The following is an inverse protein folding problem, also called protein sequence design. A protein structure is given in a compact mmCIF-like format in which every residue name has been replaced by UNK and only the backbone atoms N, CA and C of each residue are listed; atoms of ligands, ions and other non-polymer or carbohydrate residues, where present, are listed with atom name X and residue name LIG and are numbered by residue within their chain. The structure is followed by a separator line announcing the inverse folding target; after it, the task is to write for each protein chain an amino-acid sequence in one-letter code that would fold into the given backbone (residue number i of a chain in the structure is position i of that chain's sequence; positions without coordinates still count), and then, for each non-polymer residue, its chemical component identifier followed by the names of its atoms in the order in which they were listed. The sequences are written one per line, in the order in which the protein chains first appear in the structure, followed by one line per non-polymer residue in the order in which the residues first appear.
data_IF_489725131034
#
_entry.id   IF_489725131034
#
_cell.length_a   1.000
_cell.length_b   1.000
_cell.length_c   1.000
_cell.angle_alpha   90.00
_cell.angle_beta   90.00
_cell.angle_gamma   90.00
#
_symmetry.space_group_name_H-M   'P 1'
#
loop_
_entity.id
_entity.type
_entity.pdbx_description
1 polymer ?
#
# COMPACT_ATOMS: atom_id res chain seq x y z
N UNK A 1 -3.71 0.14 4.86
CA UNK A 1 -4.41 0.71 3.34
C UNK A 1 -2.76 0.48 2.63
N UNK A 2 -2.50 0.18 1.18
CA UNK A 2 -0.93 0.62 0.43
C UNK A 2 -1.39 2.02 0.44
N UNK A 3 -0.15 2.32 0.61
CA UNK A 3 0.82 3.40 0.23
C UNK A 3 0.59 4.20 -0.72
N UNK A 4 0.23 3.76 -2.06
CA UNK A 4 -0.14 3.63 -3.10
C UNK A 4 -1.99 4.56 -2.81
N UNK A 5 -2.64 3.83 -2.94
CA UNK A 5 -4.18 4.42 -2.85
C UNK A 5 -4.08 5.05 -1.50
N UNK A 6 -3.48 5.25 -0.50
CA UNK A 6 -3.56 6.51 0.44
C UNK A 6 -3.14 7.92 -0.60
N UNK A 7 -1.55 7.67 -1.08
CA UNK A 7 -1.54 8.89 -1.68
C UNK A 7 -2.99 9.55 -3.17
N UNK A 8 -3.88 8.20 -3.52
CA UNK A 8 -4.17 8.91 -4.26
C UNK A 8 -5.81 8.90 -3.88
N UNK A 9 -5.73 8.60 -2.54
CA UNK A 9 -6.66 9.58 -2.09
C UNK A 9 -6.12 10.59 -1.26
N UNK A 10 -5.12 11.16 -0.56
CA UNK A 10 -4.79 12.78 -0.42
C UNK A 10 -5.05 13.21 -1.74
N UNK A 11 -4.41 13.00 -3.04
CA UNK A 11 -4.27 14.07 -4.07
C UNK A 11 -6.18 13.84 -4.45
N UNK A 12 -6.89 13.05 -4.79
CA UNK A 12 -8.61 13.59 -4.80
C UNK A 12 -8.68 14.25 -4.33
N UNK A 13 -8.96 13.96 -2.70
CA UNK A 13 -9.39 15.30 -1.63
C UNK A 13 -8.61 16.39 -1.62
N UNK A 14 -7.25 16.97 -1.50
CA UNK A 14 -6.80 18.02 -2.57
C UNK A 14 -7.09 18.41 -3.14
N UNK A 15 -7.80 17.79 -4.71
CA UNK A 15 -8.18 18.38 -5.60
C UNK A 15 -9.71 18.73 -5.75
N UNK A 16 -10.19 18.12 -4.84
CA UNK A 16 -11.58 18.53 -4.34
C UNK A 16 -11.78 19.80 -3.51
N UNK A 17 -10.83 19.72 -2.49
CA UNK A 17 -10.58 21.13 -2.06
C UNK A 17 -10.09 22.20 -2.61
N UNK A 18 -9.39 21.91 -3.64
CA UNK A 18 -8.92 23.18 -4.61
C UNK A 18 -9.94 23.80 -5.12
N UNK A 19 -11.10 23.28 -5.78
CA UNK A 19 -11.89 23.55 -6.43
C UNK A 19 -13.36 24.21 -5.75
N UNK A 20 -13.63 23.25 -4.56
CA UNK A 20 -14.53 23.78 -3.44
C UNK A 20 -13.85 24.98 -2.72
N UNK A 21 -12.85 25.30 -2.97
CA UNK A 21 -12.37 26.69 -1.98
C UNK A 21 -13.22 28.10 -2.66
N UNK A 22 -13.35 28.50 -2.02
CA UNK A 22 -13.86 30.16 -2.34
C UNK A 22 -12.75 31.21 -2.28
N UNK A 23 -12.17 31.26 -1.98
CA UNK A 23 -10.80 31.87 -1.61
C UNK A 23 -9.53 31.89 -2.28
N UNK A 24 -9.60 31.03 -3.29
CA UNK A 24 -9.20 30.68 -4.45
C UNK A 24 -9.30 31.53 -5.94
N UNK A 25 -8.68 32.04 -6.43
CA UNK A 25 -8.46 33.01 -7.82
C UNK A 25 -8.87 31.72 -8.73
N UNK A 26 -8.85 31.88 -10.11
CA UNK A 26 -8.93 30.86 -11.01
C UNK A 26 -7.62 30.46 -11.49
N UNK A 27 -6.45 31.27 -11.13
CA UNK A 27 -4.79 31.49 -11.56
C UNK A 27 -4.68 30.58 -9.84
N UNK A 28 -5.13 30.67 -8.67
CA UNK A 28 -4.41 29.76 -7.99
C UNK A 28 -4.66 28.60 -7.90
N UNK A 29 -5.83 28.22 -8.52
CA UNK A 29 -6.49 26.96 -8.88
C UNK A 29 -5.65 26.04 -9.94
N UNK A 30 -5.30 27.01 -10.88
CA UNK A 30 -4.35 26.62 -12.11
C UNK A 30 -3.02 26.27 -11.71
N UNK A 31 -2.66 27.11 -10.93
CA UNK A 31 -0.80 27.06 -10.53
C UNK A 31 -1.03 25.19 -9.24
N UNK A 32 -2.32 25.45 -7.95
CA UNK A 32 -2.38 24.38 -7.94
C UNK A 32 -2.46 23.03 -8.24
N UNK A 33 -3.31 22.61 -9.36
CA UNK A 33 -3.90 21.57 -10.48
C UNK A 33 -2.14 21.61 -11.15
N UNK A 34 -1.04 22.36 -11.55
CA UNK A 34 0.10 21.89 -12.21
C UNK A 34 0.74 21.41 -11.27
N UNK A 35 0.97 21.80 -10.10
CA UNK A 35 2.29 21.43 -8.94
C UNK A 35 1.44 20.34 -9.02
N UNK A 36 0.24 19.78 -8.53
CA UNK A 36 0.03 18.41 -8.18
C UNK A 36 -0.01 17.45 -9.88
N UNK A 37 -0.24 17.69 -10.73
CA UNK A 37 0.07 16.92 -12.01
C UNK A 37 1.69 16.46 -12.04
N UNK A 38 2.41 17.54 -11.93
CA UNK A 38 3.82 17.24 -11.87
C UNK A 38 4.44 16.80 -10.67
N UNK A 39 5.21 15.54 -10.77
CA UNK A 39 5.42 14.70 -9.74
C UNK A 39 6.88 15.26 -8.92
N UNK A 40 7.66 16.03 -9.58
CA UNK A 40 8.99 16.90 -9.33
C UNK A 40 8.37 17.75 -8.22
N UNK A 41 7.52 18.87 -9.02
CA UNK A 41 6.78 19.74 -8.35
C UNK A 41 6.19 19.75 -6.94
N UNK A 42 5.23 18.97 -7.09
CA UNK A 42 4.48 18.49 -6.09
C UNK A 42 5.64 17.46 -5.06
N UNK A 43 6.63 16.99 -4.57
CA UNK A 43 7.49 16.40 -4.04
C UNK A 43 8.46 17.57 -3.66
N UNK A 44 8.67 18.43 -3.96
CA UNK A 44 9.87 19.63 -4.19
C UNK A 44 9.16 20.80 -3.03
N UNK A 45 7.64 21.17 -3.59
CA UNK A 45 6.97 22.03 -2.63
C UNK A 45 6.54 21.05 -1.25
N UNK A 46 6.38 19.65 -1.05
CA UNK A 46 6.25 19.07 -0.31
C UNK A 46 7.37 19.07 1.02
N UNK A 47 8.52 19.02 0.41
CA UNK A 47 10.34 18.43 0.84
C UNK A 47 10.55 19.97 1.95
N UNK A 48 9.78 20.99 1.03
CA UNK A 48 9.91 22.87 1.70
C UNK A 48 10.91 23.20 0.35
N UNK A 49 11.51 23.01 -0.80
CA UNK A 49 11.75 23.62 -1.50
C UNK A 49 11.56 24.11 -2.71
N UNK A 50 12.64 24.54 -3.62
CA UNK A 50 11.78 24.88 -5.02
C UNK A 50 12.08 23.66 -6.28
N UNK A 51 10.92 24.03 -6.90
CA UNK A 51 11.02 22.98 -8.01
C UNK A 51 11.67 23.14 -9.26
N UNK A 52 13.04 22.56 -9.20
CA UNK A 52 13.33 22.46 -10.13
C UNK A 52 13.43 21.49 -11.16
N UNK A 53 12.55 22.15 -12.39
CA UNK A 53 12.35 21.63 -13.64
C UNK A 53 13.16 22.07 -14.48
N UNK A 54 13.00 20.69 -15.75
CA UNK A 54 14.20 21.11 -16.99
C UNK A 54 13.12 21.64 -18.16
N UNK A 55 13.52 22.00 -19.27
CA UNK A 55 12.77 22.29 -20.69
C UNK A 55 11.65 23.24 -20.29
N UNK A 56 10.89 22.58 -21.46
CA UNK A 56 8.98 23.52 -21.50
C UNK A 56 8.54 23.25 -20.04
N UNK A 57 8.72 22.85 -19.30
CA UNK A 57 8.34 22.99 -17.84
C UNK A 57 8.71 23.81 -17.49
N UNK A 58 9.67 24.21 -17.35
CA UNK A 58 10.50 25.68 -17.03
C UNK A 58 9.87 26.82 -16.67
N UNK A 59 9.17 27.20 -18.42
CA UNK A 59 8.79 28.20 -19.28
C UNK A 59 6.62 27.81 -18.61
N UNK A 60 6.89 27.31 -18.84
CA UNK A 60 5.37 26.57 -18.03
C UNK A 60 4.62 26.61 -16.38
N UNK A 61 5.81 26.61 -15.74
CA UNK A 61 5.53 26.56 -14.13
C UNK A 61 6.10 28.36 -13.80
N UNK A 62 6.85 28.69 -14.69
CA UNK A 62 7.02 30.40 -14.60
C UNK A 62 5.95 31.26 -14.71
N UNK A 63 5.17 30.89 -16.04
CA UNK A 63 3.79 31.52 -16.56
C UNK A 63 2.59 31.43 -15.26
N UNK A 64 2.83 30.13 -15.28
CA UNK A 64 1.52 30.04 -13.54
C UNK A 64 1.76 30.72 -12.54
N UNK A 65 3.36 30.81 -12.11
CA UNK A 65 3.38 31.63 -11.00
C UNK A 65 3.78 33.13 -10.87
N UNK A 66 3.79 33.77 -12.38
CA UNK A 66 3.40 35.30 -12.49
C UNK A 66 1.52 35.82 -12.29
N UNK A 67 0.45 34.86 -11.73
CA UNK A 67 -0.40 35.33 -11.86
C UNK A 67 -0.98 34.73 -10.02
N UNK A 68 0.27 34.84 -9.16
CA UNK A 68 -0.20 34.29 -7.72
C UNK A 68 0.98 34.35 -6.92
N UNK A 69 0.36 34.46 -5.42
CA UNK A 69 1.35 34.15 -4.20
C UNK A 69 1.49 32.69 -3.92
N UNK A 70 2.65 32.39 -5.07
CA UNK A 70 3.24 30.52 -4.83
C UNK A 70 3.87 30.43 -2.72
N UNK A 71 4.06 31.32 -2.48
CA UNK A 71 4.58 31.01 -1.42
C UNK A 71 3.35 30.72 -0.13
N UNK A 72 1.96 31.70 -0.17
CA UNK A 72 1.04 31.09 0.47
C UNK A 72 0.52 29.98 -0.52
N UNK A 73 -0.23 29.69 -1.72
CA UNK A 73 -0.23 28.82 -2.33
C UNK A 73 0.65 27.11 -2.05
N UNK A 74 1.58 27.34 -2.02
CA UNK A 74 2.53 26.46 -1.24
C UNK A 74 2.29 25.77 -0.24
N UNK A 75 2.26 26.46 0.77
CA UNK A 75 1.38 26.58 2.77
C UNK A 75 0.19 25.80 2.45
N UNK A 76 -0.56 26.43 1.53
CA UNK A 76 -2.11 25.94 1.53
C UNK A 76 -1.84 23.92 0.71
N UNK A 77 -1.29 24.48 -0.38
CA UNK A 77 -0.96 22.78 -0.75
C UNK A 77 -0.59 21.53 0.85
N UNK A 78 0.67 22.27 1.28
CA UNK A 78 1.44 21.52 2.37
C UNK A 78 0.31 21.43 3.77
N UNK A 79 -0.42 22.36 4.12
CA UNK A 79 -1.84 22.06 4.70
C UNK A 79 -2.66 21.22 4.80
N UNK A 80 -3.08 20.57 3.15
CA UNK A 80 -4.37 20.08 2.60
C UNK A 80 -3.20 18.69 2.71
N UNK A 81 -2.17 18.50 2.21
CA UNK A 81 -1.68 17.35 2.48
C UNK A 81 -1.14 16.44 3.65
N UNK A 82 -1.19 17.54 4.42
CA UNK A 82 -0.79 16.73 5.90
C UNK A 82 -2.21 16.54 6.66
N UNK A 83 -3.44 17.15 5.88
CA UNK A 83 -3.92 17.07 7.07
C UNK A 83 -5.11 15.89 6.60
N UNK A 84 -4.70 15.78 5.46
CA UNK A 84 -5.61 13.98 4.73
C UNK A 84 -4.61 12.90 4.46
N UNK A 85 -3.21 13.17 4.73
CA UNK A 85 -2.17 11.71 4.52
C UNK A 85 -2.40 11.31 6.38
N UNK A 86 -2.96 10.70 5.97
CA UNK A 86 -3.16 9.57 7.59
C UNK A 86 -1.56 9.10 7.33
N UNK A 87 -1.11 8.93 8.83
CA UNK A 87 0.45 8.47 8.71
C UNK A 87 0.25 6.93 8.45
N UNK A 88 1.16 6.73 7.88
CA UNK A 88 1.48 5.35 7.40
C UNK A 88 1.49 4.44 9.09
N UNK A 89 0.33 3.71 9.09
CA UNK A 89 0.08 3.17 10.71
C UNK A 89 0.73 1.68 9.82
N UNK A 90 1.64 1.48 10.51
CA UNK A 90 1.54 -0.24 10.56
C UNK A 90 1.06 -0.73 11.83
N UNK A 91 -0.43 -1.00 11.35
CA UNK A 91 -0.93 -1.66 11.74
C UNK A 91 0.34 -3.12 11.99
N UNK A 92 0.95 -3.53 12.80
CA UNK A 92 2.06 -4.36 13.06
C UNK A 92 1.49 -5.86 12.19
N UNK A 93 1.78 -5.69 11.19
CA UNK A 93 1.11 -7.22 9.61
C UNK A 93 2.92 -7.62 10.11
N UNK A 94 3.30 -7.99 11.32
CA UNK A 94 4.07 -8.82 11.63
C UNK A 94 4.42 -9.81 9.82
N UNK A 95 4.13 -9.44 9.10
CA UNK A 95 4.23 -10.50 8.36
C UNK A 95 3.76 -9.62 6.57
N UNK A 96 3.99 -10.57 5.52
CA UNK A 96 3.86 -9.83 4.22
C UNK A 96 3.61 -11.24 3.20
N UNK A 97 2.80 -10.76 2.14
CA UNK A 97 2.90 -12.04 0.91
C UNK A 97 3.43 -11.88 -0.37
N UNK A 98 4.37 -13.04 -0.56
CA UNK A 98 5.10 -13.25 -1.68
C UNK A 98 4.54 -13.92 -2.59
N UNK A 99 4.70 -13.16 -3.85
CA UNK A 99 4.52 -14.25 -5.30
C UNK A 99 5.46 -14.63 -5.30
N UNK A 100 4.99 -16.10 -6.46
CA UNK A 100 5.93 -16.87 -6.76
C UNK A 100 6.95 -16.65 -7.99
N UNK A 101 6.76 -15.11 -8.43
CA UNK A 101 7.73 -14.31 -9.06
C UNK A 101 8.26 -13.18 -8.51
N UNK A 102 8.12 -13.54 -7.16
CA UNK A 102 9.29 -12.55 -6.06
C UNK A 102 10.26 -13.51 -4.98
N UNK A 103 10.12 -14.54 -5.29
CA UNK A 103 11.44 -15.30 -4.86
C UNK A 103 12.45 -16.31 -5.82
N UNK A 104 13.05 -16.99 -5.30
CA UNK A 104 13.45 -17.98 -5.59
C UNK A 104 14.48 -18.90 -4.67
N UNK A 105 14.44 -20.18 -4.66
CA UNK A 105 15.11 -21.81 -3.87
C UNK A 105 16.89 -21.20 -4.49
N UNK A 106 18.04 -21.55 -3.86
CA UNK A 106 19.22 -21.81 -3.84
C UNK A 106 19.80 -21.23 -2.81
N UNK A 107 20.76 -22.68 -2.52
CA UNK A 107 21.83 -22.27 -1.56
C UNK A 107 21.43 -22.65 -0.13
N UNK A 108 20.30 -23.50 -0.34
CA UNK A 108 20.00 -24.18 1.02
C UNK A 108 19.13 -22.50 1.54
N UNK A 109 18.47 -22.13 1.04
CA UNK A 109 17.30 -21.07 1.28
C UNK A 109 16.83 -20.31 0.21
N UNK A 110 16.32 -18.91 0.43
CA UNK A 110 15.52 -18.04 -0.36
C UNK A 110 15.31 -17.23 -0.60
N UNK A 111 15.54 -16.89 -1.66
CA UNK A 111 16.38 -15.22 -2.30
C UNK A 111 14.78 -14.45 -2.47
N UNK A 112 14.41 -13.77 -1.81
CA UNK A 112 13.26 -12.47 -1.97
C UNK A 112 13.81 -11.53 -2.43
N UNK A 113 12.44 -10.97 -3.98
CA UNK A 113 13.06 -9.89 -4.29
C UNK A 113 13.01 -8.39 -3.85
N UNK A 114 13.85 -7.42 -3.80
CA UNK A 114 13.66 -6.23 -2.95
C UNK A 114 12.95 -5.15 -3.84
N UNK A 115 12.45 -3.88 -2.80
CA UNK A 115 12.36 -3.18 -3.63
C UNK A 115 13.31 -2.21 -4.63
N UNK A 116 14.55 -2.20 -4.12
CA UNK A 116 15.98 -1.93 -4.72
C UNK A 116 15.92 -2.63 -5.95
N UNK A 117 16.09 -2.31 -7.04
CA UNK A 117 16.74 -2.95 -8.16
C UNK A 117 17.77 -3.54 -8.10
N UNK A 118 17.56 -4.85 -8.54
CA UNK A 118 18.53 -6.19 -8.91
C UNK A 118 19.19 -6.65 -7.39
N UNK A 119 18.19 -6.37 -6.22
CA UNK A 119 18.39 -6.87 -4.71
C UNK A 119 17.98 -7.70 -4.21
N UNK A 120 18.52 -8.49 -3.92
CA UNK A 120 17.28 -9.90 -3.03
C UNK A 120 17.83 -9.90 -1.99
N UNK A 121 16.58 -9.80 -0.78
CA UNK A 121 17.22 -11.25 0.50
C UNK A 121 17.27 -12.08 0.62
N UNK A 122 18.46 -12.86 1.14
CA UNK A 122 18.45 -14.23 1.06
C UNK A 122 18.23 -14.73 2.52
N UNK A 123 17.54 -16.00 2.73
CA UNK A 123 16.85 -16.23 4.27
C UNK A 123 17.00 -17.64 4.53
N UNK A 124 18.13 -18.13 5.06
CA UNK A 124 18.70 -19.40 5.03
C UNK A 124 17.09 -19.96 5.33
N UNK A 125 16.79 -21.31 5.24
CA UNK A 125 15.78 -22.62 5.10
C UNK A 125 16.43 -23.34 6.27
N UNK A 126 15.16 -23.91 7.25
CA UNK A 126 15.61 -24.98 8.24
C UNK A 126 14.81 -26.19 7.66
N UNK A 127 14.49 -25.92 6.24
CA UNK A 127 14.08 -27.22 5.39
C UNK A 127 14.59 -26.98 3.91
N UNK A 128 14.65 -28.15 2.74
CA UNK A 128 14.55 -28.14 1.84
C UNK A 128 13.67 -28.21 0.94
N UNK A 129 12.44 -27.68 1.70
CA UNK A 129 11.30 -27.55 0.49
C UNK A 129 11.24 -26.51 -0.32
N UNK A 130 10.72 -26.49 -1.62
CA UNK A 130 10.07 -26.01 -2.70
C UNK A 130 9.23 -25.65 -3.04
N UNK A 131 8.47 -24.66 -3.01
CA UNK A 131 7.24 -24.09 -3.64
C UNK A 131 6.98 -23.19 -4.79
N UNK A 132 6.30 -23.44 -5.19
CA UNK A 132 5.75 -22.57 -6.69
C UNK A 132 4.10 -21.85 -6.86
N UNK A 133 4.21 -21.35 -5.23
CA UNK A 133 2.49 -21.13 -4.89
C UNK A 133 3.26 -19.31 -4.41
N UNK A 134 1.70 -18.51 -3.79
CA UNK A 134 2.10 -17.54 -3.14
C UNK A 134 2.24 -18.02 -1.70
N UNK A 135 3.59 -17.50 -0.99
CA UNK A 135 3.53 -17.70 0.42
C UNK A 135 3.49 -16.48 1.09
N UNK A 136 3.41 -16.40 2.88
CA UNK A 136 3.11 -15.37 3.40
C UNK A 136 4.24 -15.67 4.54
N UNK A 137 5.22 -14.81 4.35
CA UNK A 137 6.33 -14.23 5.53
C UNK A 137 5.59 -14.05 6.64
N UNK A 138 5.86 -14.57 7.73
CA UNK A 138 5.82 -13.91 8.78
C UNK A 138 6.96 -13.36 9.90
N UNK A 139 7.05 -12.07 10.28
CA UNK A 139 7.88 -11.58 11.14
C UNK A 139 7.89 -11.80 12.62
N UNK A 140 8.57 -12.00 13.45
CA UNK A 140 8.77 -11.67 14.94
C UNK A 140 10.15 -10.90 15.43
N UNK A 141 10.05 -9.91 15.23
CA UNK A 141 10.92 -8.67 15.62
C UNK A 141 11.74 -9.34 17.37
N UNK A 142 10.71 -8.94 18.05
CA UNK A 142 11.14 -9.62 19.15
C UNK A 142 12.22 -10.32 19.33
N UNK A 143 11.64 -11.74 18.83
CA UNK A 143 12.48 -12.88 18.64
C UNK A 143 13.44 -13.28 17.50
N UNK A 144 13.54 -12.00 16.70
CA UNK A 144 14.80 -12.32 16.03
C UNK A 144 14.35 -13.63 14.78
N UNK A 145 13.24 -13.81 14.45
CA UNK A 145 12.74 -14.77 14.44
C UNK A 145 11.66 -14.81 12.70
N UNK A 146 12.21 -15.52 11.74
CA UNK A 146 10.95 -15.68 10.56
C UNK A 146 10.31 -16.56 10.44
N UNK A 147 9.38 -16.82 10.14
CA UNK A 147 7.95 -17.88 9.24
C UNK A 147 7.62 -17.65 7.74
N UNK A 148 7.69 -18.62 7.29
CA UNK A 148 7.39 -19.06 5.76
C UNK A 148 6.43 -19.74 6.25
N UNK A 149 5.03 -19.56 6.18
CA UNK A 149 4.00 -20.05 5.80
C UNK A 149 3.41 -20.32 4.40
N UNK A 150 2.98 -21.70 4.03
CA UNK A 150 3.50 -22.65 2.79
C UNK A 150 1.45 -22.78 2.78
N UNK A 151 0.21 -22.58 1.79
CA UNK A 151 -0.73 -22.75 2.02
C UNK A 151 -0.81 -23.98 1.16
N UNK A 152 -0.90 -25.52 2.02
CA UNK A 152 -1.37 -26.67 1.42
C UNK A 152 -2.99 -26.70 0.86
N UNK A 153 -2.56 -27.07 -0.80
CA UNK A 153 -3.74 -27.92 -0.85
C UNK A 153 -4.36 -29.11 -0.97
N UNK A 154 -5.73 -29.28 -0.23
CA UNK A 154 -5.86 -30.56 0.45
C UNK A 154 -7.45 -31.46 -0.39
N UNK A 155 -7.11 -32.59 -1.17
CA UNK A 155 -8.01 -32.31 -2.35
C UNK A 155 -8.99 -33.10 -1.02
N UNK A 156 -10.67 -32.01 -1.43
CA UNK A 156 -11.34 -32.74 -0.60
C UNK A 156 -12.03 -33.75 -0.80
N UNK A 157 -11.42 -34.88 -0.24
CA UNK A 157 -12.24 -36.11 0.36
C UNK A 157 -13.66 -36.45 0.61
N UNK A 158 -14.04 -37.24 -0.52
CA UNK A 158 -16.18 -37.66 -0.37
C UNK A 158 -15.49 -38.75 0.03
N UNK A 159 -15.45 -39.68 1.22
CA UNK A 159 -15.50 -40.99 1.64
C UNK A 159 -17.11 -41.39 1.06
N UNK A 160 -16.77 -42.57 0.39
CA UNK A 160 -17.94 -43.31 -0.36
C UNK A 160 -18.50 -43.55 1.30
N UNK A 161 -20.00 -42.84 2.04
CA UNK A 161 -21.16 -43.58 2.67
C UNK A 161 -21.12 -42.06 3.72
N UNK A 162 -20.88 -41.16 3.40
CA UNK A 162 -21.35 -39.60 3.41
C UNK A 162 -22.39 -39.26 3.31
N UNK A 163 -23.61 -39.86 3.09
CA UNK A 163 -25.20 -39.33 2.91
C UNK A 163 -26.02 -38.53 3.41
N UNK A 164 -25.61 -38.79 4.68
CA UNK A 164 -26.34 -37.79 5.80
C UNK A 164 -26.36 -36.32 5.40
N UNK A 165 -27.04 -35.68 5.38
CA UNK A 165 -27.06 -34.24 6.01
C UNK A 165 -27.34 -34.15 7.50
N UNK A 166 -26.76 -33.42 8.21
CA UNK A 166 -26.79 -33.43 9.37
C UNK A 166 -27.29 -31.28 9.55
N UNK A 167 -27.93 -31.02 10.25
CA UNK A 167 -28.31 -30.06 10.79
C UNK A 167 -28.20 -29.33 12.05
N UNK A 168 -27.18 -28.57 11.71
CA UNK A 168 -26.37 -28.02 12.97
C UNK A 168 -26.85 -26.55 12.97
N UNK A 169 -27.55 -26.38 14.21
CA UNK A 169 -27.96 -25.25 15.13
C UNK A 169 -26.74 -24.67 15.66
N UNK A 170 -26.59 -23.42 16.10
CA UNK A 170 -25.76 -22.77 16.89
C UNK A 170 -26.97 -22.03 17.89
N UNK A 171 -26.63 -22.11 19.13
CA UNK A 171 -27.26 -21.64 20.73
C UNK A 171 -26.39 -21.03 21.37
N UNK A 172 -27.52 -19.79 21.84
CA UNK A 172 -26.61 -19.20 22.60
C UNK A 172 -26.31 -19.62 24.06
N UNK A 173 -27.03 -20.63 24.72
CA UNK A 173 -27.04 -21.61 26.05
C UNK A 173 -26.27 -22.47 25.19
N UNK A 174 -26.30 -23.27 24.70
CA UNK A 174 -25.48 -24.54 23.72
C UNK A 174 -24.84 -24.49 22.19
N UNK A 175 -23.58 -24.52 22.13
CA UNK A 175 -22.67 -24.00 21.16
C UNK A 175 -23.23 -24.87 19.87
N UNK A 176 -23.30 -26.06 19.86
CA UNK A 176 -24.11 -26.50 18.53
C UNK A 176 -25.28 -27.87 19.31
N UNK A 177 -26.17 -27.55 18.31
CA UNK A 177 -27.68 -28.59 18.36
C UNK A 177 -27.46 -29.44 17.16
N UNK A 178 -27.50 -30.34 17.61
CA UNK A 178 -27.97 -31.58 15.99
C UNK A 178 -29.40 -31.59 15.73
N UNK A 179 -30.02 -31.61 14.54
CA UNK A 179 -31.25 -31.75 14.24
C UNK A 179 -31.69 -33.35 15.27
N UNK A 180 -30.77 -34.13 15.53
CA UNK A 180 -30.88 -35.45 15.80
C UNK A 180 -31.56 -35.08 17.87
N UNK A 181 -30.82 -34.05 17.88
CA UNK A 181 -31.02 -33.41 19.40
C UNK A 181 -29.80 -33.41 20.39
#
# INVERSE_FOLDING_TARGET
GDIKSQWARVKSRTEKNIRDNPNLTPQDRHYLRFVMKQSRCFESVLAGGEPELSGNWQESYAAVCEGGDTHRLNQYLRRQVRRHLDRPHTDTEDGFSVSPKAYRYADHGIYLSMKESRKRLFIPLTDNNRYTRQIYIRLYPEESRVTINVPIEVRQRHPAGYEGEVGLAMGLKCMFVTDQG
#
